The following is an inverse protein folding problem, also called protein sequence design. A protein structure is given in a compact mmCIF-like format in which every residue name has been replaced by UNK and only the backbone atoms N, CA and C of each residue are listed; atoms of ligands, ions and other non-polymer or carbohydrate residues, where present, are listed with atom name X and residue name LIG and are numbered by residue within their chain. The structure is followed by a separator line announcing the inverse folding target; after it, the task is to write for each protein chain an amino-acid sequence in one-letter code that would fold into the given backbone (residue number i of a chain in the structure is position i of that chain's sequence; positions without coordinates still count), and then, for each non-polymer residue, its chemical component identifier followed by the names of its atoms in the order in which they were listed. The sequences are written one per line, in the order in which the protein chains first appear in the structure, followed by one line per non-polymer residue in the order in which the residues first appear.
data_IF_224872181241
#
_entry.id   IF_224872181241
#
_cell.length_a   1.000
_cell.length_b   1.000
_cell.length_c   1.000
_cell.angle_alpha   90.00
_cell.angle_beta   90.00
_cell.angle_gamma   90.00
#
_symmetry.space_group_name_H-M   'P 1'
#
loop_
_entity.id
_entity.type
_entity.pdbx_description
1 polymer ?
#
# COMPACT_ATOMS: atom_id res chain seq x y z
N UNK A 1 54.87 -10.51 -39.11
CA UNK A 1 53.99 -11.34 -38.38
C UNK A 1 52.94 -11.03 -39.62
N UNK A 2 52.78 -11.80 -40.32
CA UNK A 2 51.22 -12.10 -41.33
C UNK A 2 49.99 -12.11 -40.34
N UNK A 3 49.39 -11.58 -40.20
CA UNK A 3 47.76 -11.66 -39.52
C UNK A 3 46.41 -12.72 -40.33
N UNK A 4 46.52 -13.60 -39.78
CA UNK A 4 46.16 -14.49 -40.87
C UNK A 4 44.33 -14.37 -40.33
N UNK A 5 43.29 -14.45 -41.00
CA UNK A 5 42.07 -14.49 -40.96
C UNK A 5 42.18 -15.28 -39.04
N UNK A 6 42.42 -16.61 -39.03
CA UNK A 6 42.71 -17.47 -37.57
C UNK A 6 42.72 -16.52 -36.47
N UNK A 7 44.04 -15.60 -36.48
CA UNK A 7 44.52 -14.58 -35.39
C UNK A 7 43.25 -13.88 -35.25
N UNK A 8 42.87 -12.76 -35.86
CA UNK A 8 42.00 -12.05 -35.66
C UNK A 8 40.94 -12.49 -35.27
N UNK A 9 40.30 -13.63 -36.04
CA UNK A 9 39.29 -14.34 -35.32
C UNK A 9 39.13 -14.38 -33.84
N UNK A 10 40.46 -15.45 -33.16
CA UNK A 10 40.61 -15.58 -32.12
C UNK A 10 40.89 -14.25 -31.22
N UNK A 11 41.05 -13.43 -31.21
CA UNK A 11 41.39 -11.85 -31.01
C UNK A 11 40.13 -11.34 -31.00
N UNK A 12 38.89 -11.31 -31.69
CA UNK A 12 37.80 -11.27 -31.30
C UNK A 12 36.51 -12.37 -30.47
N UNK A 13 36.95 -13.39 -30.91
CA UNK A 13 35.95 -14.98 -29.82
C UNK A 13 36.46 -14.20 -28.56
N UNK A 14 37.76 -13.81 -27.75
CA UNK A 14 38.21 -13.22 -26.71
C UNK A 14 38.01 -12.46 -26.08
N UNK A 15 37.65 -11.26 -27.11
CA UNK A 15 36.97 -10.13 -26.66
C UNK A 15 35.50 -9.84 -26.68
N UNK A 16 34.93 -10.97 -27.34
CA UNK A 16 33.44 -11.06 -26.79
C UNK A 16 33.15 -11.93 -25.70
N UNK A 17 34.06 -13.00 -25.29
CA UNK A 17 33.87 -13.62 -24.58
C UNK A 17 34.29 -12.53 -22.85
N UNK A 18 35.52 -12.20 -22.97
CA UNK A 18 35.85 -11.24 -21.74
C UNK A 18 34.70 -9.99 -21.67
N UNK A 19 33.86 -9.17 -22.96
CA UNK A 19 32.77 -8.85 -22.47
C UNK A 19 31.29 -9.22 -22.19
N UNK A 20 31.47 -10.29 -22.45
CA UNK A 20 30.44 -11.35 -22.22
C UNK A 20 30.24 -11.61 -20.85
N UNK A 21 31.65 -11.78 -20.06
CA UNK A 21 31.83 -12.09 -18.76
C UNK A 21 31.66 -10.72 -17.76
N UNK A 22 32.31 -9.60 -18.41
CA UNK A 22 31.77 -8.05 -17.88
C UNK A 22 30.57 -7.80 -17.67
N UNK A 23 29.98 -8.41 -18.83
CA UNK A 23 28.37 -7.78 -18.86
C UNK A 23 27.65 -8.92 -17.60
N UNK A 24 28.05 -9.94 -18.01
CA UNK A 24 27.27 -10.89 -17.10
C UNK A 24 27.28 -10.28 -14.93
N UNK A 25 28.79 -9.97 -15.02
CA UNK A 25 29.44 -9.46 -14.09
C UNK A 25 28.73 -8.32 -13.39
N UNK A 26 28.54 -7.45 -14.39
CA UNK A 26 27.72 -5.69 -14.25
C UNK A 26 26.61 -5.86 -14.07
N UNK A 27 25.54 -7.17 -14.98
CA UNK A 27 24.48 -7.31 -15.03
C UNK A 27 24.06 -8.33 -13.56
N UNK A 28 24.67 -8.51 -12.13
CA UNK A 28 24.53 -9.31 -11.80
C UNK A 28 24.01 -10.43 -11.98
N UNK A 29 24.37 -11.31 -12.75
CA UNK A 29 23.62 -12.10 -13.17
C UNK A 29 22.45 -12.29 -14.14
N UNK A 30 21.48 -11.22 -14.14
CA UNK A 30 20.48 -10.69 -14.55
C UNK A 30 20.71 -10.55 -16.44
N UNK A 31 19.49 -11.02 -17.29
CA UNK A 31 19.81 -11.25 -18.92
C UNK A 31 18.25 -10.56 -19.18
N UNK A 32 17.85 -10.35 -20.60
CA UNK A 32 17.17 -10.12 -21.00
C UNK A 32 16.99 -9.59 -21.63
N UNK A 33 15.73 -8.08 -22.28
CA UNK A 33 16.11 -7.16 -23.14
C UNK A 33 16.59 -6.27 -22.37
N UNK A 34 17.23 -5.47 -23.51
CA UNK A 34 17.77 -3.55 -23.73
C UNK A 34 16.42 -2.93 -23.72
N UNK A 35 16.60 -1.76 -23.49
CA UNK A 35 15.79 -0.82 -23.99
C UNK A 35 16.56 -0.06 -25.51
N UNK A 36 16.00 -0.01 -26.24
CA UNK A 36 16.43 0.24 -27.61
C UNK A 36 15.03 1.20 -28.25
N UNK A 37 15.82 2.29 -29.05
CA UNK A 37 14.77 2.85 -30.16
C UNK A 37 14.28 1.96 -30.67
N UNK A 38 14.28 0.82 -31.27
CA UNK A 38 13.84 -0.70 -31.89
C UNK A 38 13.29 -1.32 -30.60
N UNK A 39 11.70 -1.45 -30.05
CA UNK A 39 10.98 -2.13 -29.07
C UNK A 39 11.25 -3.61 -30.07
N UNK A 40 11.15 -4.59 -28.91
CA UNK A 40 11.06 -5.63 -29.02
C UNK A 40 9.92 -6.03 -30.02
N UNK A 41 9.76 -7.09 -30.84
CA UNK A 41 8.57 -7.55 -31.78
C UNK A 41 9.03 -8.60 -31.89
N UNK A 42 8.52 -9.66 -32.11
CA UNK A 42 8.41 -11.09 -32.61
C UNK A 42 6.68 -11.34 -33.47
N UNK A 43 7.17 -11.68 -34.70
CA UNK A 43 6.12 -13.09 -35.34
C UNK A 43 6.42 -13.82 -35.32
N UNK A 44 5.16 -15.18 -35.07
CA UNK A 44 5.08 -16.56 -35.30
C UNK A 44 4.09 -17.08 -35.69
N UNK A 45 4.61 -17.83 -36.59
CA UNK A 45 3.53 -18.39 -37.72
C UNK A 45 3.88 -20.35 -36.78
N UNK A 46 2.10 -20.85 -36.46
CA UNK A 46 2.58 -22.11 -35.54
C UNK A 46 1.20 -23.52 -36.58
N UNK A 47 2.44 -23.85 -37.17
CA UNK A 47 1.04 -25.01 -38.27
C UNK A 47 1.82 -26.21 -37.94
N UNK A 48 0.91 -27.10 -37.75
CA UNK A 48 1.12 -28.70 -37.34
C UNK A 48 2.75 -28.76 -36.36
N UNK A 49 2.24 -28.06 -35.25
CA UNK A 49 3.45 -28.63 -34.56
C UNK A 49 4.29 -28.09 -35.21
N UNK A 50 4.82 -26.90 -36.05
CA UNK A 50 6.15 -26.46 -36.58
C UNK A 50 5.60 -24.67 -36.00
N UNK A 51 6.93 -24.49 -35.60
CA UNK A 51 6.87 -22.61 -35.21
C UNK A 51 7.86 -22.06 -36.12
N UNK A 52 7.40 -21.65 -37.17
CA UNK A 52 8.32 -20.86 -37.98
C UNK A 52 8.19 -18.73 -37.68
N UNK A 53 9.16 -18.55 -37.49
CA UNK A 53 9.60 -17.22 -36.56
C UNK A 53 10.04 -16.25 -38.20
N UNK A 54 8.77 -15.02 -38.60
CA UNK A 54 8.14 -14.60 -39.60
C UNK A 54 9.37 -13.10 -39.47
N UNK A 55 9.08 -12.90 -37.86
CA UNK A 55 10.11 -11.78 -37.83
C UNK A 55 10.52 -11.46 -36.61
N UNK A 56 11.52 -10.67 -36.07
CA UNK A 56 12.50 -10.62 -34.40
C UNK A 56 12.92 -8.98 -34.26
N UNK A 57 12.67 -8.28 -33.82
CA UNK A 57 13.25 -7.18 -33.60
C UNK A 57 14.02 -7.29 -31.96
N UNK A 58 15.29 -7.65 -31.92
CA UNK A 58 15.46 -7.80 -30.16
C UNK A 58 16.90 -7.58 -30.31
N UNK A 59 17.09 -6.45 -29.21
CA UNK A 59 18.20 -6.02 -28.44
C UNK A 59 18.22 -6.98 -27.39
N UNK A 60 19.19 -7.64 -26.87
CA UNK A 60 19.27 -8.05 -25.38
C UNK A 60 20.41 -8.86 -25.38
N UNK A 61 20.46 -9.86 -23.79
CA UNK A 61 21.91 -10.44 -23.06
C UNK A 61 20.78 -11.71 -22.85
N UNK A 62 21.67 -12.47 -22.92
CA UNK A 62 21.48 -14.03 -22.90
C UNK A 62 22.19 -14.12 -21.60
N UNK A 63 21.98 -15.65 -20.83
CA UNK A 63 22.42 -15.88 -19.22
C UNK A 63 23.78 -15.96 -18.87
N UNK A 64 24.60 -15.81 -20.12
CA UNK A 64 25.78 -16.19 -19.84
C UNK A 64 26.60 -15.05 -20.67
N UNK A 65 25.95 -13.62 -20.79
CA UNK A 65 26.61 -12.27 -21.24
C UNK A 65 26.84 -11.80 -22.81
N UNK A 66 25.86 -13.40 -23.45
CA UNK A 66 26.30 -12.94 -25.19
C UNK A 66 25.01 -11.80 -25.49
N UNK A 67 25.62 -10.62 -26.41
CA UNK A 67 24.87 -9.76 -27.21
C UNK A 67 23.73 -10.38 -28.08
N UNK A 68 22.72 -9.93 -27.92
CA UNK A 68 21.84 -10.90 -29.11
C UNK A 68 21.61 -9.21 -29.47
N UNK A 69 21.48 -8.97 -30.87
CA UNK A 69 21.41 -7.84 -31.56
C UNK A 69 20.71 -8.50 -33.11
N UNK A 70 19.22 -8.52 -33.15
CA UNK A 70 18.65 -9.34 -34.27
C UNK A 70 17.96 -8.25 -34.73
N UNK A 71 17.57 -8.11 -36.08
CA UNK A 71 16.66 -7.39 -36.84
C UNK A 71 16.11 -8.02 -38.19
N UNK A 72 15.87 -8.98 -38.00
CA UNK A 72 15.46 -9.97 -38.93
C UNK A 72 13.68 -10.13 -39.57
N UNK A 73 13.46 -10.28 -40.95
CA UNK A 73 11.89 -10.66 -41.44
C UNK A 73 12.51 -11.16 -42.34
N UNK A 74 11.57 -11.82 -42.32
CA UNK A 74 11.69 -13.95 -43.41
C UNK A 74 10.99 -13.14 -44.72
N UNK A 75 10.69 -11.58 -44.90
CA UNK A 75 10.34 -11.43 -46.70
C UNK A 75 11.47 -10.74 -46.61
N UNK A 76 12.47 -10.49 -45.87
CA UNK A 76 13.49 -9.42 -46.62
C UNK A 76 15.05 -10.02 -46.60
N UNK A 77 15.13 -10.72 -45.60
CA UNK A 77 16.56 -11.71 -44.88
C UNK A 77 16.22 -13.06 -45.10
N UNK A 78 16.89 -13.45 -46.42
CA UNK A 78 16.73 -14.96 -46.50
C UNK A 78 17.69 -16.12 -46.15
N UNK A 79 17.38 -17.09 -45.29
CA UNK A 79 18.42 -17.93 -44.94
C UNK A 79 18.54 -17.92 -43.44
N UNK A 80 17.91 -17.58 -42.40
CA UNK A 80 17.91 -17.15 -41.12
C UNK A 80 17.14 -18.82 -40.83
N UNK A 81 17.68 -19.85 -40.10
CA UNK A 81 16.94 -21.07 -39.66
C UNK A 81 15.74 -20.75 -38.63
N UNK A 82 14.88 -20.54 -38.71
CA UNK A 82 13.58 -20.10 -38.36
C UNK A 82 12.40 -21.37 -38.13
N UNK A 83 13.12 -22.29 -38.42
CA UNK A 83 12.13 -22.93 -38.02
C UNK A 83 12.25 -24.31 -36.66
N UNK A 84 11.55 -24.33 -36.03
CA UNK A 84 11.67 -25.03 -34.56
C UNK A 84 10.05 -26.37 -34.49
N UNK A 85 10.56 -27.42 -34.71
CA UNK A 85 9.69 -29.14 -34.38
C UNK A 85 9.33 -29.05 -32.45
N UNK A 86 7.71 -28.95 -32.91
CA UNK A 86 7.36 -29.11 -31.26
C UNK A 86 7.59 -30.34 -31.16
N UNK A 87 7.77 -31.22 -30.11
CA UNK A 87 8.16 -32.26 -29.60
C UNK A 87 6.76 -32.71 -29.84
N UNK A 88 6.11 -33.82 -30.54
CA UNK A 88 5.02 -35.06 -30.51
C UNK A 88 4.56 -35.93 -29.43
N UNK A 89 5.99 -36.05 -28.70
CA UNK A 89 5.61 -37.38 -27.89
C UNK A 89 6.12 -36.50 -26.15
N UNK A 90 6.11 -35.29 -25.82
CA UNK A 90 6.76 -35.11 -24.29
C UNK A 90 5.87 -34.74 -23.64
N UNK A 91 4.75 -34.68 -23.67
CA UNK A 91 3.34 -35.04 -22.48
C UNK A 91 3.87 -33.68 -21.79
N UNK A 92 4.17 -32.29 -22.35
CA UNK A 92 4.42 -30.93 -22.17
C UNK A 92 3.25 -30.20 -23.22
N UNK A 93 2.61 -29.56 -22.47
CA UNK A 93 1.69 -28.45 -23.05
C UNK A 93 1.86 -27.06 -23.09
N UNK A 94 3.31 -26.73 -22.72
CA UNK A 94 4.32 -25.81 -22.34
C UNK A 94 5.28 -25.71 -22.68
N UNK A 95 5.83 -24.76 -23.53
CA UNK A 95 7.50 -24.57 -24.14
C UNK A 95 7.91 -22.76 -23.96
N UNK A 96 9.06 -22.52 -23.64
CA UNK A 96 9.58 -21.50 -24.14
C UNK A 96 10.52 -21.60 -25.42
N UNK A 97 10.16 -20.66 -26.15
CA UNK A 97 10.73 -20.38 -27.93
C UNK A 97 11.85 -19.73 -26.79
N UNK A 98 12.98 -19.65 -27.53
CA UNK A 98 14.61 -19.27 -27.23
C UNK A 98 15.27 -19.17 -27.97
N UNK A 99 15.67 -17.70 -28.27
CA UNK A 99 16.78 -17.33 -28.84
C UNK A 99 17.82 -17.49 -28.53
N UNK A 100 19.11 -18.48 -29.30
CA UNK A 100 20.30 -19.10 -28.97
C UNK A 100 21.59 -18.38 -29.77
N UNK A 101 22.43 -17.36 -28.86
CA UNK A 101 23.94 -16.93 -29.60
C UNK A 101 24.41 -17.93 -29.75
N UNK A 102 25.31 -18.18 -31.12
CA UNK A 102 26.17 -19.18 -31.19
C UNK A 102 27.64 -18.24 -31.01
N UNK A 103 28.44 -18.04 -30.06
CA UNK A 103 29.60 -17.15 -29.91
C UNK A 103 30.64 -18.15 -30.90
N UNK A 104 31.67 -17.14 -31.91
CA UNK A 104 32.75 -17.40 -32.54
C UNK A 104 31.97 -18.40 -33.79
N UNK A 105 30.58 -18.31 -33.79
CA UNK A 105 29.78 -18.80 -35.31
C UNK A 105 29.67 -17.59 -36.41
N UNK A 106 30.10 -17.33 -36.91
CA UNK A 106 29.98 -16.07 -38.02
C UNK A 106 29.61 -16.60 -39.48
N UNK A 107 28.14 -15.79 -40.31
CA UNK A 107 27.89 -15.95 -41.43
C UNK A 107 28.07 -15.45 -42.45
N UNK A 108 28.58 -15.46 -43.53
CA UNK A 108 28.38 -14.43 -44.70
C UNK A 108 27.14 -13.65 -44.87
N UNK A 109 26.86 -12.47 -44.46
CA UNK A 109 25.28 -11.79 -44.84
C UNK A 109 25.92 -11.65 -46.70
N UNK A 110 24.56 -11.23 -47.06
CA UNK A 110 24.63 -10.86 -48.57
C UNK A 110 25.02 -9.95 -49.28
N UNK A 111 25.39 -8.66 -47.83
CA UNK A 111 26.13 -7.88 -48.16
C UNK A 111 27.95 -7.57 -48.06
N UNK A 112 28.51 -8.76 -47.85
CA UNK A 112 29.85 -9.18 -47.99
C UNK A 112 30.39 -9.55 -46.36
N UNK A 113 29.20 -9.19 -45.81
CA UNK A 113 30.17 -8.73 -44.15
C UNK A 113 29.48 -10.08 -43.49
N UNK A 114 30.38 -10.23 -42.56
CA UNK A 114 30.06 -11.55 -41.24
C UNK A 114 28.98 -11.60 -40.40
N UNK A 115 27.81 -11.99 -40.17
CA UNK A 115 26.77 -11.68 -38.92
C UNK A 115 27.09 -12.84 -37.96
N UNK A 116 26.64 -12.28 -36.56
CA UNK A 116 26.70 -13.46 -35.55
C UNK A 116 25.33 -14.67 -35.68
N UNK A 117 25.64 -16.01 -35.72
CA UNK A 117 24.62 -16.83 -35.72
C UNK A 117 23.82 -16.98 -35.17
N UNK A 118 22.65 -16.74 -34.95
CA UNK A 118 21.46 -17.23 -34.21
C UNK A 118 20.47 -18.34 -34.72
N UNK A 119 19.91 -19.29 -33.58
CA UNK A 119 19.18 -20.18 -33.71
C UNK A 119 18.03 -20.00 -32.79
N UNK A 120 16.77 -20.80 -32.72
CA UNK A 120 16.07 -20.90 -32.05
C UNK A 120 15.55 -22.39 -31.63
N UNK A 121 15.13 -22.57 -30.32
CA UNK A 121 14.97 -23.82 -29.73
C UNK A 121 13.76 -23.56 -28.44
N UNK A 122 13.21 -24.91 -28.51
CA UNK A 122 12.59 -25.12 -27.23
C UNK A 122 12.64 -25.97 -26.23
N UNK A 123 12.40 -25.41 -24.72
CA UNK A 123 12.96 -25.41 -23.75
C UNK A 123 11.82 -25.88 -22.56
N UNK A 124 11.27 -26.93 -22.39
CA UNK A 124 10.51 -27.13 -21.13
C UNK A 124 10.52 -26.08 -20.57
N UNK A 125 9.40 -26.03 -19.27
CA UNK A 125 9.26 -24.88 -17.75
C UNK A 125 10.31 -25.32 -16.97
N UNK A 126 10.50 -27.07 -17.30
CA UNK A 126 11.09 -27.23 -15.69
C UNK A 126 12.43 -27.59 -15.78
N UNK A 127 13.21 -27.28 -17.50
CA UNK A 127 14.60 -27.48 -17.57
C UNK A 127 15.13 -26.11 -17.47
N UNK A 128 16.68 -26.58 -17.01
CA UNK A 128 17.61 -25.00 -16.98
C UNK A 128 17.35 -24.46 -18.53
N UNK A 129 17.74 -22.75 -18.10
CA UNK A 129 17.83 -22.33 -19.52
C UNK A 129 19.31 -22.58 -19.30
N UNK A 130 19.92 -22.41 -20.89
CA UNK A 130 21.33 -22.78 -21.05
C UNK A 130 21.97 -21.05 -21.29
N UNK A 131 23.18 -21.20 -20.99
CA UNK A 131 23.62 -19.90 -20.92
C UNK A 131 24.09 -19.11 -22.45
N UNK A 132 24.14 -19.42 -23.09
CA UNK A 132 23.66 -18.91 -24.40
C UNK A 132 22.35 -18.36 -25.08
N UNK A 133 21.33 -18.79 -24.22
CA UNK A 133 20.04 -18.97 -24.49
C UNK A 133 19.23 -17.29 -23.74
N UNK A 134 17.94 -17.03 -24.42
CA UNK A 134 17.22 -16.26 -24.42
C UNK A 134 15.94 -16.59 -24.34
N UNK A 135 14.66 -16.49 -23.29
CA UNK A 135 13.60 -17.13 -23.88
C UNK A 135 13.01 -15.96 -24.68
N UNK A 136 11.90 -15.70 -25.93
CA UNK A 136 11.74 -14.37 -26.73
C UNK A 136 10.32 -14.74 -26.50
N UNK A 137 9.31 -16.11 -26.30
CA UNK A 137 7.93 -16.17 -26.14
C UNK A 137 7.37 -17.65 -25.25
N UNK A 138 6.36 -17.43 -24.82
CA UNK A 138 6.16 -18.97 -24.26
C UNK A 138 4.99 -19.45 -25.43
N UNK A 139 4.64 -20.23 -25.47
CA UNK A 139 3.87 -21.10 -26.51
C UNK A 139 3.30 -22.38 -25.40
N UNK A 140 2.32 -21.87 -25.70
CA UNK A 140 1.06 -22.71 -25.04
C UNK A 140 0.50 -23.69 -25.91
N UNK A 141 0.02 -25.17 -25.23
CA UNK A 141 -1.10 -25.88 -26.01
C UNK A 141 -2.58 -26.05 -25.19
N UNK A 142 -3.28 -25.04 -25.72
CA UNK A 142 -4.48 -24.55 -25.07
C UNK A 142 -5.57 -24.92 -26.42
N UNK A 143 -6.04 -25.85 -26.71
CA UNK A 143 -7.46 -26.53 -27.55
C UNK A 143 -6.41 -26.48 -29.22
N UNK A 144 -5.22 -26.37 -28.76
CA UNK A 144 -3.98 -26.19 -30.09
C UNK A 144 -3.09 -24.73 -29.38
N UNK A 145 -1.37 -25.22 -30.05
CA UNK A 145 -0.43 -24.19 -29.78
C UNK A 145 -0.70 -23.20 -30.39
N UNK A 146 -0.51 -22.18 -29.46
CA UNK A 146 -0.43 -21.09 -29.59
C UNK A 146 0.52 -19.83 -28.70
N UNK A 147 0.89 -18.49 -29.05
CA UNK A 147 1.91 -17.59 -27.97
C UNK A 147 0.56 -16.96 -26.81
N UNK A 148 0.99 -17.24 -25.57
CA UNK A 148 0.84 -16.80 -24.77
C UNK A 148 1.58 -15.49 -24.28
N UNK A 149 0.86 -14.65 -25.09
CA UNK A 149 1.40 -13.02 -25.09
C UNK A 149 0.73 -11.82 -24.16
N UNK A 150 -0.09 -12.56 -23.22
CA UNK A 150 -1.59 -12.18 -22.41
C UNK A 150 -0.17 -12.33 -20.81
N UNK A 151 0.40 -13.24 -21.06
CA UNK A 151 0.65 -13.98 -19.32
C UNK A 151 2.45 -13.33 -19.40
N UNK A 152 2.76 -13.92 -20.54
CA UNK A 152 4.32 -13.98 -20.88
C UNK A 152 4.87 -12.20 -21.65
N UNK A 153 5.99 -12.19 -20.71
CA UNK A 153 6.92 -10.83 -21.42
C UNK A 153 8.62 -11.76 -21.19
N UNK A 154 9.30 -11.21 -22.27
CA UNK A 154 10.67 -11.77 -22.19
C UNK A 154 11.18 -11.38 -20.83
N UNK A 155 12.28 -11.77 -20.33
CA UNK A 155 13.43 -11.07 -19.23
C UNK A 155 13.65 -9.84 -19.81
N UNK A 156 13.58 -8.89 -18.98
CA UNK A 156 14.09 -7.34 -19.35
C UNK A 156 15.68 -7.54 -18.31
N UNK A 157 16.09 -6.75 -18.43
CA UNK A 157 17.42 -5.79 -18.02
C UNK A 157 16.85 -4.97 -16.96
N UNK A 158 16.00 -3.52 -17.75
CA UNK A 158 14.99 -2.49 -17.05
C UNK A 158 13.54 -2.84 -17.86
N UNK A 159 12.96 -1.62 -16.80
CA UNK A 159 11.53 -1.72 -16.93
C UNK A 159 11.08 -1.45 -18.46
N UNK A 160 12.06 -0.44 -18.74
CA UNK A 160 11.91 0.32 -20.21
C UNK A 160 12.41 -0.55 -21.16
N UNK A 161 12.73 -1.41 -21.20
CA UNK A 161 13.44 -2.41 -21.72
C UNK A 161 12.17 -3.19 -22.74
N UNK A 162 10.56 -3.19 -21.98
CA UNK A 162 9.55 -3.33 -22.93
C UNK A 162 8.17 -2.74 -22.60
N UNK A 163 7.26 -2.45 -23.51
CA UNK A 163 6.47 -1.54 -23.07
C UNK A 163 5.03 -2.04 -21.98
N UNK A 164 4.73 -3.07 -21.69
CA UNK A 164 4.01 -3.84 -20.96
C UNK A 164 4.74 -3.49 -19.56
N UNK A 165 6.15 -3.64 -19.63
CA UNK A 165 6.86 -3.18 -17.89
C UNK A 165 6.86 -1.81 -17.74
N UNK A 166 6.38 -1.26 -18.85
CA UNK A 166 6.60 0.20 -18.39
C UNK A 166 5.03 0.53 -18.49
N UNK A 167 4.04 0.12 -18.76
CA UNK A 167 2.86 0.66 -18.62
C UNK A 167 2.54 -0.13 -16.97
N UNK A 168 3.11 -0.74 -16.54
CA UNK A 168 2.88 -1.60 -14.76
C UNK A 168 3.56 -0.76 -13.87
N UNK A 169 5.17 0.09 -14.16
CA UNK A 169 5.59 1.16 -13.54
C UNK A 169 4.89 2.68 -13.34
N UNK A 170 4.02 3.01 -14.81
CA UNK A 170 2.83 3.51 -14.73
C UNK A 170 1.78 3.85 -13.83
N UNK A 171 1.31 2.83 -13.76
CA UNK A 171 0.25 2.32 -13.19
C UNK A 171 0.70 2.03 -11.67
N UNK A 172 1.96 1.02 -10.94
CA UNK A 172 2.30 1.58 -10.03
C UNK A 172 1.91 2.76 -9.13
N UNK A 173 3.28 3.65 -10.49
CA UNK A 173 3.22 5.06 -9.86
C UNK A 173 1.82 5.87 -9.52
N UNK A 174 0.86 5.28 -10.43
CA UNK A 174 -0.40 6.38 -10.04
C UNK A 174 -1.57 5.92 -8.80
N UNK A 175 -1.43 4.06 -8.34
CA UNK A 175 -1.72 3.70 -7.26
C UNK A 175 -1.70 4.69 -5.95
N UNK A 176 0.15 4.54 -6.22
CA UNK A 176 0.93 4.91 -5.15
C UNK A 176 0.01 6.31 -4.81
N UNK A 177 0.47 7.22 -5.83
CA UNK A 177 -0.33 8.46 -5.66
C UNK A 177 -1.68 8.82 -5.16
N UNK A 178 -2.37 7.53 -5.46
CA UNK A 178 -4.23 7.97 -5.21
C UNK A 178 -3.72 7.45 -3.24
N UNK A 179 -2.80 6.55 -3.45
CA UNK A 179 -2.77 5.79 -1.75
C UNK A 179 -2.20 7.35 -0.78
N UNK A 180 -1.39 7.97 -1.47
CA UNK A 180 -0.66 8.81 -0.72
C UNK A 180 -1.63 9.69 -0.67
N UNK A 181 -2.23 10.53 -1.71
CA UNK A 181 -3.06 11.48 -1.50
C UNK A 181 -4.18 11.22 -0.18
N UNK A 182 -5.00 9.56 -0.20
CA UNK A 182 -6.06 9.56 0.82
C UNK A 182 -4.97 9.51 2.03
N UNK A 183 -4.00 8.51 2.24
CA UNK A 183 -3.51 8.38 3.20
C UNK A 183 -2.99 9.86 3.86
N UNK A 184 -2.81 11.25 2.96
CA UNK A 184 -2.85 12.05 3.98
C UNK A 184 -4.00 13.27 5.05
N UNK A 185 -5.21 12.73 4.51
CA UNK A 185 -6.00 13.07 4.98
C UNK A 185 -6.42 12.41 6.46
N UNK A 186 -5.63 11.40 6.78
CA UNK A 186 -5.90 10.58 7.97
C UNK A 186 -4.61 10.88 9.04
N UNK A 187 -3.53 11.69 8.84
CA UNK A 187 -2.44 11.42 9.16
C UNK A 187 -2.55 11.99 10.24
N UNK A 188 -3.57 13.01 10.87
CA UNK A 188 -3.78 14.38 11.55
C UNK A 188 -5.03 13.25 12.72
N UNK A 189 -5.89 12.76 12.58
CA UNK A 189 -6.55 11.86 13.16
C UNK A 189 -5.86 10.95 14.24
N UNK A 190 -6.58 11.26 15.54
CA UNK A 190 -5.86 10.80 16.48
C UNK A 190 -5.97 9.07 16.52
N UNK A 191 -5.68 7.67 16.31
CA UNK A 191 -5.33 7.02 16.53
C UNK A 191 -5.63 5.73 15.47
N UNK A 192 -5.36 6.32 14.17
CA UNK A 192 -4.29 5.38 13.00
C UNK A 192 -2.92 4.83 13.23
N UNK A 193 -2.41 4.38 13.57
CA UNK A 193 -1.20 3.40 14.06
C UNK A 193 -0.86 2.87 12.54
N UNK A 194 -1.86 2.41 11.77
CA UNK A 194 -2.17 1.42 10.49
C UNK A 194 -1.32 2.89 9.63
N UNK A 195 -2.00 3.80 9.58
CA UNK A 195 -1.54 4.81 8.13
C UNK A 195 -0.15 5.31 8.79
N UNK A 196 0.43 5.74 9.75
CA UNK A 196 1.68 5.93 9.96
C UNK A 196 2.43 5.40 9.95
N UNK A 197 2.22 3.86 10.14
CA UNK A 197 2.87 2.49 9.48
C UNK A 197 3.32 2.86 8.17
N UNK A 198 2.30 2.57 7.41
CA UNK A 198 2.53 2.41 5.86
C UNK A 198 2.61 3.66 5.11
N UNK A 199 2.14 4.99 5.44
CA UNK A 199 2.24 5.93 5.10
C UNK A 199 3.77 6.25 4.17
N UNK A 200 4.52 6.48 5.26
CA UNK A 200 5.86 7.02 4.86
C UNK A 200 6.65 6.07 4.15
N UNK A 201 6.24 5.21 3.82
CA UNK A 201 6.82 3.55 2.76
C UNK A 201 6.25 4.01 1.55
N UNK A 202 4.96 3.91 1.52
CA UNK A 202 4.40 4.76 0.02
C UNK A 202 5.29 5.78 -0.09
N UNK A 203 5.13 6.64 0.45
CA UNK A 203 6.28 8.19 -0.16
C UNK A 203 7.26 7.80 -0.68
N UNK A 204 8.14 6.97 0.45
CA UNK A 204 9.53 6.19 0.08
C UNK A 204 8.90 5.73 -1.21
N UNK A 205 8.09 4.81 -1.62
CA UNK A 205 8.65 4.25 -2.90
C UNK A 205 7.89 4.83 -3.91
N UNK A 206 7.30 6.08 -4.06
CA UNK A 206 6.16 6.78 -4.91
C UNK A 206 7.52 7.52 -5.56
N UNK A 207 8.68 8.05 -4.36
CA UNK A 207 9.66 8.54 -4.48
C UNK A 207 10.79 8.48 -5.52
N UNK A 208 11.39 6.61 -5.15
CA UNK A 208 11.87 5.68 -5.62
C UNK A 208 11.38 5.73 -7.15
N UNK A 209 10.14 5.60 -6.95
CA UNK A 209 9.67 4.99 -8.78
C UNK A 209 9.60 6.20 -9.98
N UNK A 210 9.60 7.24 -9.21
CA UNK A 210 9.90 8.30 -10.21
C UNK A 210 11.22 8.85 -10.41
N UNK A 211 12.07 8.89 -9.81
CA UNK A 211 13.49 9.08 -10.20
C UNK A 211 14.40 8.38 -10.31
N UNK A 212 14.10 6.93 -9.77
CA UNK A 212 14.70 5.90 -10.73
C UNK A 212 14.50 4.99 -11.91
N UNK A 213 13.21 5.50 -12.31
CA UNK A 213 12.39 5.02 -13.45
C UNK A 213 13.50 4.31 -14.48
N UNK A 214 14.24 5.03 -14.85
CA UNK A 214 15.35 4.72 -15.69
C UNK A 214 16.17 3.06 -15.36
N UNK A 215 16.52 3.42 -13.97
CA UNK A 215 17.02 1.93 -13.71
C UNK A 215 16.26 0.77 -13.16
N UNK A 216 14.71 1.51 -12.85
CA UNK A 216 14.08 0.27 -12.61
C UNK A 216 14.17 -0.93 -13.50
N UNK A 217 14.54 -2.02 -12.40
CA UNK A 217 14.35 -3.33 -13.21
C UNK A 217 13.15 -4.26 -12.32
N UNK A 218 13.00 -5.01 -13.82
CA UNK A 218 11.55 -5.90 -12.89
C UNK A 218 11.37 -6.91 -11.83
N UNK A 219 12.30 -6.80 -11.30
CA UNK A 219 12.99 -7.45 -10.22
C UNK A 219 12.30 -6.41 -8.78
N UNK A 220 13.03 -5.18 -9.08
CA UNK A 220 12.97 -4.12 -8.60
C UNK A 220 11.41 -3.37 -8.25
N UNK A 221 10.85 -4.04 -9.53
CA UNK A 221 9.46 -3.06 -9.34
C UNK A 221 8.69 -4.00 -8.41
N UNK A 222 8.95 -6.11 -8.81
CA UNK A 222 8.29 -6.54 -8.01
C UNK A 222 8.62 -6.36 -6.59
N UNK A 223 9.60 -5.81 -5.96
CA UNK A 223 10.22 -5.75 -4.65
C UNK A 223 9.37 -4.58 -3.91
N UNK A 224 9.40 -3.59 -4.93
CA UNK A 224 8.56 -2.42 -4.70
C UNK A 224 7.42 -3.07 -4.34
N UNK A 225 6.46 -3.07 -5.23
CA UNK A 225 4.68 -3.85 -4.86
C UNK A 225 4.96 -4.69 -3.70
N UNK A 226 5.83 -5.50 -3.58
CA UNK A 226 6.01 -6.39 -2.00
C UNK A 226 6.27 -5.72 -1.53
N UNK A 227 6.69 -4.44 -1.26
CA UNK A 227 6.69 -4.04 0.11
C UNK A 227 5.86 -3.05 0.39
N UNK A 228 4.93 -2.87 -0.80
CA UNK A 228 3.69 -1.62 -0.58
C UNK A 228 2.44 -2.56 0.24
N UNK A 229 2.29 -3.40 -0.30
CA UNK A 229 1.86 -4.84 0.33
C UNK A 229 1.94 -4.83 1.45
N UNK A 230 3.13 -5.33 2.22
CA UNK A 230 3.80 -5.92 2.79
C UNK A 230 3.46 -5.00 3.81
N UNK A 231 3.82 -3.75 3.99
CA UNK A 231 3.77 -2.10 4.72
C UNK A 231 2.74 -2.06 5.12
N UNK A 232 1.39 -2.07 4.10
CA UNK A 232 -0.08 -1.61 4.62
C UNK A 232 -0.55 -3.41 5.65
N UNK A 233 -0.20 -4.36 5.04
CA UNK A 233 -0.27 -5.66 6.18
C UNK A 233 0.30 -5.39 7.41
N UNK A 234 1.06 -5.22 7.25
CA UNK A 234 1.79 -4.43 9.07
C UNK A 234 1.42 -3.73 9.43
N UNK A 235 0.82 -1.96 8.76
CA UNK A 235 0.23 -1.44 9.75
C UNK A 235 -0.87 -1.90 9.82
N UNK A 236 -1.77 -2.76 9.07
CA UNK A 236 -3.53 -3.45 9.70
C UNK A 236 -3.23 -4.57 10.73
N UNK A 237 -2.16 -5.16 10.89
CA UNK A 237 -1.59 -5.71 12.24
C UNK A 237 -1.84 -5.27 13.41
N UNK A 238 -1.38 -4.10 13.77
CA UNK A 238 -1.34 -3.03 14.43
C UNK A 238 -2.31 -2.41 14.61
N UNK A 239 -4.01 -2.48 14.34
CA UNK A 239 -4.99 -2.30 14.62
C UNK A 239 -6.06 -2.83 14.58
N UNK A 240 -6.34 -3.58 16.58
CA UNK A 240 -7.47 -4.05 15.99
C UNK A 240 -8.65 -3.79 15.29
N UNK A 241 -8.81 -2.67 15.10
CA UNK A 241 -10.20 -2.62 13.98
C UNK A 241 -9.93 -3.12 12.97
N UNK A 242 -9.04 -3.39 12.45
CA UNK A 242 -8.89 -3.82 10.89
C UNK A 242 -8.93 -5.79 10.96
N UNK A 243 -10.05 -5.68 10.45
CA UNK A 243 -10.18 -7.79 10.20
C UNK A 243 -9.50 -7.50 9.06
N UNK A 244 -8.28 -8.44 8.93
CA UNK A 244 -7.41 -8.66 7.47
C UNK A 244 -8.39 -10.12 6.62
N UNK A 245 -9.70 -9.96 6.22
CA UNK A 245 -9.70 -11.10 5.90
C UNK A 245 -9.06 -11.84 4.59
N UNK A 246 -7.50 -10.77 4.53
CA UNK A 246 -6.71 -10.97 3.14
C UNK A 246 -5.58 -11.51 3.49
N UNK A 247 -4.99 -11.24 4.97
CA UNK A 247 -4.03 -11.67 5.21
C UNK A 247 -3.09 -12.79 5.03
N UNK A 248 -3.66 -13.61 4.98
CA UNK A 248 -2.73 -15.06 4.05
C UNK A 248 -2.79 -14.72 2.73
N UNK A 249 -3.44 -14.22 1.91
CA UNK A 249 -3.27 -13.70 0.35
C UNK A 249 -2.13 -12.47 0.52
N UNK A 250 -1.91 -11.63 1.39
CA UNK A 250 -1.09 -10.80 1.32
C UNK A 250 0.09 -11.57 1.55
N UNK A 251 0.18 -11.93 2.35
CA UNK A 251 1.62 -12.89 3.15
C UNK A 251 2.10 -13.65 2.12
N UNK A 252 1.33 -14.57 1.32
CA UNK A 252 1.60 -15.63 0.04
C UNK A 252 1.67 -14.82 -1.07
N UNK A 253 1.49 -14.16 -1.31
CA UNK A 253 2.05 -12.55 -1.96
C UNK A 253 3.16 -12.33 -1.90
N UNK A 254 3.41 -11.74 -0.63
CA UNK A 254 4.78 -11.16 -0.20
C UNK A 254 5.83 -12.50 -0.37
N UNK A 255 5.87 -12.91 0.04
CA UNK A 255 6.55 -14.51 0.11
C UNK A 255 7.09 -15.27 -0.84
N UNK A 256 6.60 -14.68 -2.36
CA UNK A 256 6.68 -15.12 -3.20
C UNK A 256 7.56 -14.73 -3.82
N UNK A 257 8.85 -15.96 -4.43
CA UNK A 257 10.53 -15.41 -5.29
C UNK A 257 10.11 -14.81 -6.65
N UNK A 258 11.46 -14.48 -7.05
CA UNK A 258 11.09 -13.53 -8.37
C UNK A 258 11.52 -14.76 -9.49
N UNK A 259 10.82 -14.88 -10.38
CA UNK A 259 11.21 -15.56 -11.40
C UNK A 259 10.62 -15.04 -12.79
N UNK A 260 11.68 -14.26 -13.44
CA UNK A 260 11.59 -14.40 -14.72
C UNK A 260 10.56 -14.77 -15.72
N UNK A 261 10.12 -15.74 -15.47
CA UNK A 261 9.36 -16.41 -16.52
C UNK A 261 7.43 -16.40 -15.90
N UNK A 262 7.52 -15.95 -14.77
CA UNK A 262 6.43 -14.92 -14.25
C UNK A 262 6.52 -13.58 -13.72
N UNK A 263 7.29 -13.23 -14.09
CA UNK A 263 7.73 -11.55 -13.44
C UNK A 263 6.61 -11.07 -13.66
N UNK A 264 6.44 -10.55 -15.25
CA UNK A 264 4.81 -9.44 -15.33
C UNK A 264 3.31 -9.84 -15.05
N UNK A 265 3.18 -11.45 -14.72
CA UNK A 265 1.71 -11.57 -13.84
C UNK A 265 1.70 -11.16 -12.51
N UNK A 266 3.21 -11.34 -12.21
CA UNK A 266 3.12 -11.37 -10.30
C UNK A 266 3.05 -10.00 -10.14
N UNK A 267 3.70 -8.84 -11.01
CA UNK A 267 3.60 -7.86 -10.78
C UNK A 267 1.89 -7.05 -11.14
N UNK A 268 1.62 -7.57 -12.23
CA UNK A 268 0.56 -6.98 -12.31
C UNK A 268 -0.73 -7.74 -11.17
N UNK A 269 -0.61 -8.99 -10.62
CA UNK A 269 -1.52 -9.10 -9.59
C UNK A 269 -1.13 -8.47 -7.93
N UNK A 270 -0.04 -7.84 -7.89
CA UNK A 270 0.49 -6.95 -6.90
C UNK A 270 -0.44 -5.57 -7.18
N UNK A 271 0.18 -5.45 -8.59
CA UNK A 271 -1.08 -4.28 -8.56
C UNK A 271 -2.25 -3.81 -8.42
N UNK A 272 -3.08 -5.31 -8.45
CA UNK A 272 -4.58 -5.79 -8.10
C UNK A 272 -4.92 -5.37 -6.48
N UNK A 273 -3.66 -6.04 -5.74
CA UNK A 273 -3.94 -5.87 -4.56
C UNK A 273 -3.53 -4.61 -4.30
N UNK A 274 -2.70 -3.65 -4.66
CA UNK A 274 -2.43 -2.37 -4.25
C UNK A 274 -3.81 -1.55 -4.58
N UNK A 275 -4.23 -1.49 -5.36
CA UNK A 275 -5.66 -0.77 -6.05
C UNK A 275 -6.45 -1.23 -5.04
N UNK A 276 -6.74 -2.67 -4.19
CA UNK A 276 -7.82 -2.92 -3.14
C UNK A 276 -7.18 -2.44 -2.04
N UNK A 277 -6.13 -1.86 -2.02
CA UNK A 277 -5.42 -1.35 -0.96
C UNK A 277 -5.90 0.39 -0.89
N UNK A 278 -5.80 0.75 -1.52
CA UNK A 278 -6.79 1.87 -2.23
C UNK A 278 -7.55 2.38 -1.99
N UNK A 279 -8.57 1.59 -2.04
CA UNK A 279 -9.79 1.24 -1.63
C UNK A 279 -10.28 1.19 -0.54
N UNK A 280 -9.47 0.85 0.72
CA UNK A 280 -9.17 0.28 1.85
C UNK A 280 -8.95 1.10 2.70
N UNK A 281 -7.99 2.26 2.25
CA UNK A 281 -7.55 3.20 2.76
C UNK A 281 -8.76 3.84 2.92
N UNK A 282 -10.05 4.48 1.92
CA UNK A 282 -10.89 4.93 2.03
C UNK A 282 -11.92 4.85 2.67
N UNK A 283 -12.47 3.04 3.15
CA UNK A 283 -12.91 3.01 4.13
C UNK A 283 -12.53 2.93 5.64
N UNK A 284 -11.37 3.13 6.18
CA UNK A 284 -10.79 3.80 7.41
C UNK A 284 -11.63 4.96 7.43
N UNK A 285 -12.27 5.95 6.86
CA UNK A 285 -13.10 7.03 6.75
C UNK A 285 -14.28 7.12 7.24
N UNK A 286 -15.03 5.87 6.80
CA UNK A 286 -16.74 5.76 6.81
C UNK A 286 -16.32 5.46 8.51
N UNK A 287 -15.24 4.75 9.37
CA UNK A 287 -15.40 4.33 10.82
C UNK A 287 -14.98 5.59 11.99
N UNK A 288 -14.38 6.89 11.54
CA UNK A 288 -14.29 7.12 11.86
C UNK A 288 -15.09 8.76 12.08
N UNK A 289 -16.09 8.92 11.39
CA UNK A 289 -17.12 9.74 11.54
C UNK A 289 -18.67 9.19 12.73
N UNK A 290 -18.38 7.99 13.59
CA UNK A 290 -18.95 8.11 14.72
C UNK A 290 -17.36 8.28 15.96
N UNK A 291 -17.36 9.60 15.87
CA UNK A 291 -16.68 10.19 17.12
C UNK A 291 -17.92 10.16 18.15
N UNK A 292 -17.84 8.89 19.12
CA UNK A 292 -18.48 8.87 20.12
C UNK A 292 -18.46 10.62 20.75
N UNK A 293 -19.98 11.06 20.62
CA UNK A 293 -19.42 12.09 21.70
C UNK A 293 -19.13 11.78 22.64
N UNK A 294 -17.95 12.47 23.44
CA UNK A 294 -17.88 12.36 25.22
C UNK A 294 -18.80 13.42 25.34
N UNK A 295 -19.69 12.66 26.01
CA UNK A 295 -21.04 13.20 26.36
C UNK A 295 -20.75 13.68 27.92
N UNK A 296 -20.13 14.60 28.28
CA UNK A 296 -19.48 14.94 29.55
C UNK A 296 -20.68 14.78 30.67
N UNK A 297 -20.66 13.61 31.56
CA UNK A 297 -21.61 13.63 32.05
C UNK A 297 -22.25 15.14 32.54
N UNK A 298 -23.51 14.89 33.81
CA UNK A 298 -23.90 15.84 34.19
C UNK A 298 -23.93 16.07 35.85
N UNK A 299 -23.45 17.31 36.11
CA UNK A 299 -23.20 17.10 37.84
C UNK A 299 -24.69 16.81 38.08
N UNK A 300 -25.06 15.96 39.62
CA UNK A 300 -26.47 15.95 40.19
C UNK A 300 -26.58 15.90 41.30
N UNK A 301 -27.77 16.46 42.19
CA UNK A 301 -28.22 17.13 43.94
C UNK A 301 -28.89 15.68 44.01
N UNK A 302 -28.61 15.01 45.00
CA UNK A 302 -29.01 14.03 45.64
C UNK A 302 -30.42 14.09 46.18
N UNK A 303 -31.73 13.29 45.57
CA UNK A 303 -32.94 13.51 46.37
C UNK A 303 -33.34 14.27 47.91
N UNK A 304 -32.37 13.60 48.62
CA UNK A 304 -32.51 14.03 49.90
C UNK A 304 -31.97 15.56 50.38
N UNK A 305 -31.03 16.38 49.29
CA UNK A 305 -30.93 17.38 49.12
C UNK A 305 -31.43 18.57 48.71
N UNK A 306 -32.69 17.92 48.12
CA UNK A 306 -33.87 18.83 47.43
C UNK A 306 -34.84 19.38 48.90
N UNK A 307 -34.81 19.04 49.49
CA UNK A 307 -35.50 20.07 51.30
C UNK A 307 -34.20 20.10 52.11
N UNK A 308 -34.51 21.43 52.53
CA UNK A 308 -33.34 21.31 53.35
C UNK A 308 -34.17 22.15 54.26
N UNK A 309 -34.06 22.08 55.96
CA UNK A 309 -34.34 22.39 56.67
C UNK A 309 -33.66 23.06 57.59
N UNK A 310 -34.05 24.32 57.21
CA UNK A 310 -32.64 25.76 57.51
C UNK A 310 -33.20 25.99 59.13
N UNK A 311 -32.23 25.80 59.63
CA UNK A 311 -31.71 26.40 61.14
C UNK A 311 -31.24 28.05 61.18
N UNK A 312 -30.58 28.54 60.03
CA UNK A 312 -29.87 29.33 60.02
C UNK A 312 -30.35 30.22 58.45
N UNK A 313 -30.03 31.60 58.60
CA UNK A 313 -29.80 31.98 57.13
C UNK A 313 -29.41 31.39 55.64
N UNK A 314 -28.80 30.58 56.06
CA UNK A 314 -27.96 30.17 55.22
C UNK A 314 -27.75 28.80 55.15
N UNK A 315 -28.32 28.13 53.71
CA UNK A 315 -28.22 26.20 53.54
C UNK A 315 -27.69 26.18 52.83
N UNK A 316 -26.97 24.53 53.16
CA UNK A 316 -26.07 24.16 51.93
C UNK A 316 -26.33 23.17 51.25
N UNK A 317 -26.34 22.80 49.89
CA UNK A 317 -26.49 21.97 49.04
C UNK A 317 -26.11 21.22 48.83
N UNK A 318 -25.32 19.79 48.63
CA UNK A 318 -24.31 19.28 48.39
C UNK A 318 -24.14 18.68 46.53
N UNK A 319 -23.12 18.95 45.96
CA UNK A 319 -23.45 18.56 44.54
C UNK A 319 -22.33 17.36 44.46
N UNK A 320 -23.43 16.57 43.70
CA UNK A 320 -22.27 15.52 43.19
C UNK A 320 -21.50 15.24 41.97
N UNK A 321 -20.22 15.65 41.84
CA UNK A 321 -19.37 15.24 40.10
C UNK A 321 -19.07 14.47 40.02
N UNK A 322 -19.96 13.67 38.27
CA UNK A 322 -19.63 12.25 37.74
C UNK A 322 -18.14 12.22 37.29
N UNK A 323 -17.18 13.15 37.87
CA UNK A 323 -15.92 12.89 37.25
C UNK A 323 -15.38 13.82 38.27
N UNK A 324 -13.87 13.81 39.06
CA UNK A 324 -13.62 14.01 40.23
C UNK A 324 -12.68 14.89 39.21
N UNK A 325 -12.45 15.17 38.26
CA UNK A 325 -11.60 15.82 37.53
C UNK A 325 -12.09 17.57 36.56
N UNK A 326 -13.78 16.90 36.81
CA UNK A 326 -14.71 17.56 35.67
C UNK A 326 -14.61 18.82 37.35
N UNK A 327 -14.88 20.72 35.99
CA UNK A 327 -15.07 21.64 36.91
C UNK A 327 -16.73 21.91 36.89
N UNK A 328 -17.11 22.22 38.29
CA UNK A 328 -18.58 22.15 37.78
C UNK A 328 -18.96 23.76 38.27
N UNK A 329 -20.07 24.20 37.19
CA UNK A 329 -20.51 25.55 37.13
C UNK A 329 -22.09 25.27 38.04
N UNK A 330 -22.40 26.67 38.58
CA UNK A 330 -23.51 26.69 39.26
C UNK A 330 -24.55 28.01 39.07
N UNK A 331 -25.67 28.34 38.91
CA UNK A 331 -26.56 29.43 39.72
C UNK A 331 -27.27 28.56 40.35
N UNK A 332 -27.50 29.75 41.45
CA UNK A 332 -28.55 29.70 42.29
C UNK A 332 -30.12 30.61 42.43
N UNK A 333 -29.91 30.96 41.32
CA UNK A 333 -31.28 32.12 41.05
C UNK A 333 -31.68 31.65 39.77
N UNK A 334 -31.62 30.67 39.38
CA UNK A 334 -32.11 30.65 38.09
C UNK A 334 -31.60 30.76 36.90
N UNK A 335 -30.72 31.51 36.67
CA UNK A 335 -30.15 31.84 35.43
C UNK A 335 -28.84 30.56 35.12
N UNK A 336 -27.93 31.25 33.74
CA UNK A 336 -26.90 30.38 33.35
C UNK A 336 -26.03 30.26 34.19
N UNK A 337 -25.53 28.69 34.26
CA UNK A 337 -24.55 28.49 35.29
C UNK A 337 -22.92 29.56 35.18
N UNK A 338 -22.23 29.92 35.72
CA UNK A 338 -21.19 31.17 35.79
C UNK A 338 -20.69 30.96 37.04
N UNK A 339 -21.06 30.59 38.20
CA UNK A 339 -20.10 30.56 39.67
C UNK A 339 -19.67 28.72 39.44
N UNK A 340 -18.24 29.05 39.62
CA UNK A 340 -17.55 27.84 39.72
C UNK A 340 -17.59 27.25 41.30
N UNK A 341 -18.05 26.49 41.40
CA UNK A 341 -18.26 25.27 42.83
C UNK A 341 -16.89 24.94 43.40
N UNK A 342 -16.72 24.91 44.76
CA UNK A 342 -15.68 25.51 45.50
C UNK A 342 -15.10 23.56 45.72
N UNK A 343 -13.80 23.35 46.38
CA UNK A 343 -13.56 21.77 46.20
C UNK A 343 -14.46 21.17 47.49
N UNK A 344 -15.30 21.71 48.24
CA UNK A 344 -16.13 21.17 49.31
C UNK A 344 -17.27 20.56 48.33
N UNK A 345 -17.93 20.85 47.10
CA UNK A 345 -19.01 20.46 46.66
C UNK A 345 -20.33 21.14 46.85
N UNK A 346 -20.04 21.99 47.48
CA UNK A 346 -21.38 23.07 48.20
C UNK A 346 -22.02 23.86 47.38
N UNK A 347 -23.08 24.22 47.88
CA UNK A 347 -23.23 25.45 47.36
C UNK A 347 -24.26 26.30 48.48
N UNK A 348 -23.77 27.09 48.52
CA UNK A 348 -24.09 27.87 49.53
C UNK A 348 -25.85 28.87 49.50
N UNK A 349 -26.96 28.63 50.38
CA UNK A 349 -28.29 29.01 49.55
C UNK A 349 -28.45 29.87 50.44
N UNK A 350 -28.64 31.02 50.70
CA UNK A 350 -29.81 32.15 51.65
C UNK A 350 -30.88 32.32 51.41
N UNK A 351 -31.37 31.31 52.48
CA UNK A 351 -32.93 30.85 52.90
C UNK A 351 -34.11 32.09 52.53
N UNK A 352 -33.56 33.74 52.65
CA UNK A 352 -34.22 34.69 53.03
C UNK A 352 -35.68 34.67 53.72
N UNK A 353 -35.14 33.59 54.65
CA UNK A 353 -36.42 34.02 56.20
C UNK A 353 -36.20 34.82 56.91
N UNK A 354 -37.13 35.55 57.71
CA UNK A 354 -36.86 36.63 58.55
C UNK A 354 -36.25 36.03 60.03
N UNK A 355 -35.61 37.09 60.22
CA UNK A 355 -34.56 36.78 61.77
C UNK A 355 -35.42 36.21 62.68
N UNK A 356 -36.59 36.46 62.76
CA UNK A 356 -37.59 35.91 63.75
C UNK A 356 -38.11 34.77 63.71
N UNK A 357 -37.98 34.07 65.48
CA UNK A 357 -38.43 32.72 65.45
C UNK A 357 -39.90 32.66 65.37
N UNK A 358 -40.70 33.18 64.42
CA UNK A 358 -42.35 32.88 63.91
C UNK A 358 -42.24 31.81 62.60
N UNK A 359 -43.40 31.30 62.09
CA UNK A 359 -42.92 30.32 60.97
C UNK A 359 -43.81 31.08 59.87
N UNK A 360 -42.80 30.63 58.60
CA UNK A 360 -42.98 31.13 57.78
C UNK A 360 -43.02 29.92 56.56
N UNK A 361 -43.70 30.41 54.99
CA UNK A 361 -44.06 29.36 54.37
C UNK A 361 -42.44 29.57 53.74
N UNK A 362 -42.85 27.64 52.86
CA UNK A 362 -41.13 27.03 52.65
C UNK A 362 -40.97 28.02 51.30
N UNK A 363 -40.46 28.31 50.83
CA UNK A 363 -39.29 29.31 49.86
C UNK A 363 -38.29 27.91 48.87
N UNK A 364 -38.48 28.53 47.69
CA UNK A 364 -37.81 27.24 46.84
C UNK A 364 -36.75 28.39 45.79
N UNK A 365 -35.74 27.66 45.69
CA UNK A 365 -34.59 27.71 44.77
C UNK A 365 -34.61 27.09 44.04
N UNK A 366 -34.05 27.63 42.73
CA UNK A 366 -33.74 27.12 41.42
C UNK A 366 -32.30 26.46 41.35
N UNK A 367 -31.56 25.42 41.05
CA UNK A 367 -30.62 25.74 40.79
C UNK A 367 -29.68 25.00 39.46
N UNK A 368 -29.19 25.50 39.19
CA UNK A 368 -28.47 25.35 37.74
C UNK A 368 -27.26 24.75 38.14
N UNK A 369 -26.78 23.31 37.29
CA UNK A 369 -26.02 23.16 37.36
C UNK A 369 -25.19 22.78 35.84
N UNK A 370 -24.03 23.02 35.38
CA UNK A 370 -23.31 22.05 34.06
C UNK A 370 -22.09 21.95 34.75
N UNK A 371 -21.43 20.96 34.20
CA UNK A 371 -19.85 20.54 33.74
C UNK A 371 -19.14 20.61 32.84
N UNK A 372 -17.95 20.98 33.24
CA UNK A 372 -16.59 21.65 32.25
C UNK A 372 -15.86 20.67 32.42
N UNK A 373 -15.36 19.94 30.66
CA UNK A 373 -14.47 18.83 31.58
C UNK A 373 -13.48 19.04 29.94
N UNK A 374 -12.16 19.19 29.86
CA UNK A 374 -11.75 19.12 28.47
C UNK A 374 -12.06 20.34 27.54
N UNK A 375 -12.59 21.25 28.35
CA UNK A 375 -13.02 22.49 27.32
C UNK A 375 -14.64 21.90 26.53
N UNK A 376 -15.21 21.01 27.11
CA UNK A 376 -16.40 20.47 26.69
C UNK A 376 -17.39 20.92 27.87
N UNK A 377 -18.15 21.13 27.67
CA UNK A 377 -19.85 21.18 28.48
C UNK A 377 -20.27 20.54 28.17
N UNK A 378 -20.97 19.95 29.62
CA UNK A 378 -22.14 19.22 29.66
C UNK A 378 -23.66 20.20 29.69
N UNK A 379 -24.98 19.21 29.23
CA UNK A 379 -25.89 19.64 29.82
C UNK A 379 -26.39 20.28 30.91
N UNK A 380 -26.64 21.56 30.59
CA UNK A 380 -27.37 22.17 31.84
C UNK A 380 -29.20 21.31 32.88
N UNK A 381 -28.40 20.94 33.65
CA UNK A 381 -29.92 20.49 34.64
C UNK A 381 -30.00 21.61 35.53
N UNK A 382 -31.31 21.38 35.76
CA UNK A 382 -31.74 22.33 36.92
C UNK A 382 -32.53 21.46 37.71
N UNK A 383 -32.43 21.94 38.84
CA UNK A 383 -32.91 21.37 40.51
C UNK A 383 -33.76 22.74 41.21
N UNK A 384 -34.64 22.19 41.92
CA UNK A 384 -35.53 22.90 42.63
C UNK A 384 -35.15 22.37 43.84
N UNK A 385 -34.72 23.35 45.32
CA UNK A 385 -34.54 22.85 46.47
C UNK A 385 -35.88 23.81 47.26
N UNK A 386 -36.71 23.02 48.37
CA UNK A 386 -37.29 23.46 49.03
C UNK A 386 -36.69 23.81 50.68
N UNK A 387 -36.79 25.03 51.02
CA UNK A 387 -36.09 25.65 52.01
C UNK A 387 -37.16 26.09 53.12
N UNK A 388 -37.16 25.10 53.97
CA UNK A 388 -38.36 25.08 54.45
C UNK A 388 -37.56 25.53 56.20
N UNK A 389 -37.78 26.75 57.06
CA UNK A 389 -37.39 27.30 58.14
C UNK A 389 -37.89 26.29 59.22
N UNK A 390 -37.19 25.92 60.09
CA UNK A 390 -36.92 25.20 61.53
C UNK A 390 -37.75 26.04 62.67
N UNK A 391 -38.66 26.61 62.75
CA UNK A 391 -38.97 28.12 63.31
C UNK A 391 -38.74 27.77 65.07
N UNK A 392 -38.27 26.36 65.67
CA UNK A 392 -38.14 25.88 67.02
C UNK A 392 -36.90 25.91 67.27
N UNK A 393 -35.67 25.68 66.00
CA UNK A 393 -34.10 25.28 66.31
C UNK A 393 -33.94 26.53 65.54
N UNK A 394 -34.42 27.65 65.02
CA UNK A 394 -33.98 28.88 63.79
C UNK A 394 -33.30 29.89 64.92
N UNK A 395 -32.18 30.13 64.89
CA UNK A 395 -30.85 30.70 65.19
C UNK A 395 -30.18 31.83 64.62
N UNK A 396 -31.39 32.28 63.65
CA UNK A 396 -31.32 33.75 62.63
C UNK A 396 -29.73 34.37 62.59
N UNK A 397 -29.23 33.96 62.68
CA UNK A 397 -27.59 34.74 62.88
C UNK A 397 -26.68 33.47 62.51
N UNK A 398 -26.12 33.69 61.26
CA UNK A 398 -24.65 33.30 61.31
C UNK A 398 -23.52 33.43 62.29
N UNK A 399 -22.51 33.06 62.81
CA UNK A 399 -21.27 33.68 63.57
C UNK A 399 -20.24 33.05 62.31
#
# INVERSE_FOLDING_TARGET
MRLTDQILRASENSKEDFLGKAFTLAAAGRFGLFPSSHPFELSLNITKGIIDVESLTCLGMTKGGQLIDVDYDARYTGSFDTRVQIPDNSGEKEFYLTINAHPGEWRASNDGYEEPVYSFSLIAPNSSMPNYSMPVAHIVDDYGWRIDDIYFVPPCLFVSSHPKYEELLKQFIEVLKIIDLKAQKYINSSGKIAIRVFWPIVQQLLITAEKESDLMTPMMLLSNVQKCVSAFACGCELDENLNLADADKYRNYVMSPFSYKNAYIRIKEGLDICLSISEKVDKFQMEIEVVKEIKVPTPSISQDQLFQNCKNQTAYVIVQSPDPNAEILYSADGNEPTRRLMHNGTIPLESGFTKTKAPEPDKSVVIRLKALFDGKESEVVSYTVTLHKDFKDWNGFQI
#
